data_IF_096763968348
#
_entry.id   IF_096763968348
#
_cell.length_a   1.000
_cell.length_b   1.000
_cell.length_c   1.000
_cell.angle_alpha   90.00
_cell.angle_beta   90.00
_cell.angle_gamma   90.00
#
_symmetry.space_group_name_H-M   'P 1'
#
loop_
_entity.id
_entity.type
_entity.pdbx_description
1 polymer ?
#
# COMPACT_ATOMS: atom_id res chain seq x y z
N UNK A 1 19.72 -7.92 -16.21
CA UNK A 1 18.83 -8.80 -15.15
C UNK A 1 19.78 -8.59 -14.01
N UNK A 2 21.07 -8.99 -13.83
CA UNK A 2 21.36 -8.53 -12.25
C UNK A 2 20.83 -7.55 -11.63
N UNK A 3 20.91 -6.19 -12.02
CA UNK A 3 20.36 -4.83 -11.41
C UNK A 3 18.60 -4.99 -10.62
N UNK A 4 18.03 -6.03 -11.18
CA UNK A 4 16.36 -5.87 -11.28
C UNK A 4 16.08 -7.37 -9.83
N UNK A 5 17.20 -8.16 -10.06
CA UNK A 5 17.38 -9.23 -8.83
C UNK A 5 17.85 -8.29 -8.04
N UNK A 6 19.07 -7.69 -8.02
CA UNK A 6 19.30 -6.98 -6.64
C UNK A 6 18.42 -5.84 -6.13
N UNK A 7 17.29 -5.26 -7.31
CA UNK A 7 16.40 -3.80 -6.66
C UNK A 7 14.85 -5.15 -5.49
N UNK A 8 14.60 -6.31 -6.36
CA UNK A 8 14.37 -7.52 -5.53
C UNK A 8 14.35 -8.33 -3.94
N UNK A 9 15.75 -8.56 -4.38
CA UNK A 9 16.36 -8.59 -2.98
C UNK A 9 16.45 -8.22 -2.17
N UNK A 10 17.08 -6.62 -2.39
CA UNK A 10 17.07 -5.42 -1.37
C UNK A 10 15.61 -5.47 -0.54
N UNK A 11 14.82 -4.96 -1.67
CA UNK A 11 13.55 -4.80 -1.08
C UNK A 11 12.66 -5.82 -0.44
N UNK A 12 12.70 -7.40 -0.96
CA UNK A 12 12.71 -8.07 -0.26
C UNK A 12 12.71 -8.22 1.40
N UNK A 13 14.33 -7.91 1.58
CA UNK A 13 14.92 -8.16 2.97
C UNK A 13 14.45 -6.98 3.91
N UNK A 14 14.65 -5.58 3.03
CA UNK A 14 13.70 -4.56 3.54
C UNK A 14 12.64 -4.89 4.29
N UNK A 15 11.69 -5.23 3.44
CA UNK A 15 10.13 -5.90 3.82
C UNK A 15 9.94 -6.68 5.12
N UNK A 16 10.90 -7.23 5.18
CA UNK A 16 11.10 -8.61 6.68
C UNK A 16 11.94 -7.81 7.51
N UNK A 17 12.66 -6.48 7.13
CA UNK A 17 13.29 -6.27 8.35
C UNK A 17 12.06 -4.92 8.47
N UNK A 18 10.88 -4.34 8.16
CA UNK A 18 10.02 -3.26 8.15
C UNK A 18 8.95 -4.55 9.12
N UNK A 19 8.55 -5.58 8.73
CA UNK A 19 7.82 -6.33 9.61
C UNK A 19 8.51 -6.69 11.10
N UNK A 20 9.78 -7.05 10.47
CA UNK A 20 10.25 -7.33 12.55
C UNK A 20 10.33 -6.15 13.42
N UNK A 21 10.52 -5.06 12.88
CA UNK A 21 10.68 -3.84 13.70
C UNK A 21 8.82 -3.67 14.24
N UNK A 22 8.24 -3.47 13.30
CA UNK A 22 6.85 -3.17 13.39
C UNK A 22 5.53 -3.86 13.59
N UNK A 23 6.48 -5.51 14.16
CA UNK A 23 5.47 -6.57 14.49
C UNK A 23 4.98 -6.32 15.83
N UNK A 24 5.79 -6.08 16.77
CA UNK A 24 5.57 -5.96 18.82
C UNK A 24 4.58 -4.65 18.56
N UNK A 25 4.14 -3.50 17.52
CA UNK A 25 3.14 -2.86 17.44
C UNK A 25 1.69 -3.83 17.11
N UNK A 26 1.62 -4.37 16.25
CA UNK A 26 0.86 -5.01 15.83
C UNK A 26 0.23 -5.93 16.26
N UNK A 27 1.23 -6.93 17.38
CA UNK A 27 0.99 -8.09 18.38
C UNK A 27 0.43 -7.16 19.69
N UNK A 28 0.42 -5.78 19.79
CA UNK A 28 -0.21 -5.09 21.16
C UNK A 28 -1.69 -4.56 20.23
N UNK A 29 -1.44 -4.28 19.24
CA UNK A 29 -2.88 -4.16 18.80
C UNK A 29 -4.02 -4.80 18.61
N UNK A 30 -3.21 -5.77 18.01
CA UNK A 30 -4.66 -7.15 18.26
C UNK A 30 -4.63 -7.80 19.52
N UNK A 31 -4.31 -7.80 20.53
CA UNK A 31 -4.12 -8.22 22.05
C UNK A 31 -5.37 -6.62 22.49
N UNK A 32 -5.07 -5.91 22.47
CA UNK A 32 -5.93 -4.31 22.94
C UNK A 32 -7.32 -4.79 22.35
N UNK A 33 -7.16 -5.00 21.17
CA UNK A 33 -8.67 -5.23 20.24
C UNK A 33 -8.92 -6.54 20.47
N UNK A 34 -8.52 -7.38 21.19
CA UNK A 34 -9.14 -8.55 21.63
C UNK A 34 -9.46 -8.76 22.78
N UNK A 35 -9.42 -7.64 23.88
CA UNK A 35 -9.11 -7.32 25.46
C UNK A 35 -8.39 -8.35 25.93
N UNK A 36 -7.65 -8.45 25.81
CA UNK A 36 -6.50 -9.69 26.25
C UNK A 36 -5.46 -8.86 27.47
N UNK A 37 -5.00 -9.36 28.29
CA UNK A 37 -3.85 -9.26 28.86
C UNK A 37 -2.45 -9.11 28.12
N UNK A 38 -1.56 -8.10 28.60
CA UNK A 38 -0.63 -7.87 27.62
C UNK A 38 0.53 -7.71 28.75
N UNK A 39 1.73 -7.87 28.25
CA UNK A 39 2.93 -7.42 29.10
C UNK A 39 3.98 -6.58 28.35
N UNK A 40 4.23 -5.71 28.16
CA UNK A 40 5.06 -4.77 27.36
C UNK A 40 6.27 -5.70 27.64
N UNK A 41 7.11 -6.20 28.75
CA UNK A 41 7.96 -6.44 28.80
C UNK A 41 8.32 -8.05 28.30
N UNK A 42 7.24 -8.79 28.26
CA UNK A 42 7.72 -10.11 27.70
C UNK A 42 7.56 -10.12 26.03
N UNK A 43 8.94 -10.11 25.99
CA UNK A 43 8.94 -10.19 24.68
C UNK A 43 9.06 -11.58 23.79
N UNK A 44 9.23 -12.39 24.34
CA UNK A 44 8.73 -13.68 23.87
C UNK A 44 7.45 -13.75 23.28
N UNK A 45 6.55 -13.24 23.68
CA UNK A 45 5.03 -13.40 23.49
C UNK A 45 4.78 -11.85 22.65
N UNK A 46 5.01 -11.36 22.13
CA UNK A 46 5.72 -10.16 21.41
C UNK A 46 5.21 -10.42 19.71
N UNK A 47 6.28 -11.50 19.64
CA UNK A 47 6.38 -12.33 18.29
C UNK A 47 5.69 -13.02 17.65
N UNK A 48 5.11 -13.78 18.47
CA UNK A 48 3.88 -14.82 18.51
C UNK A 48 3.10 -14.33 17.26
N UNK A 49 2.98 -15.26 16.46
CA UNK A 49 2.85 -15.35 14.93
C UNK A 49 2.84 -14.42 13.43
N UNK A 50 4.54 -14.05 13.87
CA UNK A 50 5.30 -13.45 13.18
C UNK A 50 5.62 -14.63 11.63
N UNK A 51 5.97 -15.32 12.03
CA UNK A 51 6.15 -16.64 10.82
C UNK A 51 5.42 -16.76 9.74
N UNK A 52 3.80 -16.56 10.19
CA UNK A 52 2.57 -16.74 9.21
C UNK A 52 2.69 -15.44 8.65
N UNK A 53 2.90 -14.64 9.21
CA UNK A 53 3.08 -12.94 8.45
C UNK A 53 4.14 -12.89 7.46
N UNK A 54 5.56 -13.48 7.46
CA UNK A 54 6.53 -13.73 6.91
C UNK A 54 6.49 -14.33 5.79
N UNK A 55 6.03 -15.45 5.77
CA UNK A 55 5.53 -16.51 4.72
C UNK A 55 4.54 -15.85 3.54
N UNK A 56 3.54 -15.36 4.25
CA UNK A 56 2.43 -14.69 3.45
C UNK A 56 2.73 -13.86 2.67
N UNK A 57 3.37 -12.51 3.52
CA UNK A 57 3.67 -11.25 2.48
C UNK A 57 4.13 -11.29 0.84
N UNK A 58 5.22 -12.26 1.29
CA UNK A 58 5.61 -12.48 -0.59
C UNK A 58 5.07 -13.11 -1.54
N UNK A 59 4.22 -14.09 -1.18
CA UNK A 59 3.37 -14.41 -2.40
C UNK A 59 1.73 -13.88 -2.90
N UNK A 60 1.56 -13.21 -1.76
CA UNK A 60 -0.01 -12.36 -1.32
C UNK A 60 0.66 -11.10 -2.21
N UNK A 61 1.70 -10.42 -2.14
CA UNK A 61 2.49 -9.39 -2.97
C UNK A 61 2.76 -9.69 -4.05
N UNK A 62 3.18 -11.11 -4.51
CA UNK A 62 3.06 -11.18 -5.98
C UNK A 62 2.14 -11.71 -7.14
N UNK A 63 0.80 -11.77 -6.05
CA UNK A 63 -0.32 -11.96 -6.92
C UNK A 63 -0.84 -10.69 -7.43
N UNK A 64 -0.74 -9.85 -6.14
CA UNK A 64 -0.98 -8.51 -6.55
C UNK A 64 -0.41 -7.80 -7.48
N UNK A 65 0.91 -7.82 -7.43
CA UNK A 65 1.61 -7.07 -8.93
C UNK A 65 1.55 -8.22 -10.22
N UNK A 66 1.32 -8.96 -10.07
CA UNK A 66 1.24 -9.96 -11.61
C UNK A 66 -0.52 -9.17 -11.85
N UNK A 67 -1.32 -9.12 -10.89
CA UNK A 67 -2.98 -9.62 -11.77
C UNK A 67 -3.18 -7.97 -11.84
N UNK A 68 -2.50 -7.21 -10.57
CA UNK A 68 -2.47 -5.37 -11.63
C UNK A 68 -1.82 -5.12 -12.55
N UNK A 69 -0.42 -5.97 -13.13
CA UNK A 69 -0.48 -5.43 -14.36
C UNK A 69 -0.47 -5.66 -15.87
N UNK A 70 -1.87 -7.34 -15.31
CA UNK A 70 -2.23 -8.39 -16.09
C UNK A 70 -3.68 -7.58 -16.54
N UNK A 71 -3.95 -6.70 -15.01
CA UNK A 71 -5.55 -5.85 -15.40
C UNK A 71 -5.36 -4.59 -16.19
N UNK A 72 -3.92 -4.03 -15.70
CA UNK A 72 -3.97 -2.58 -16.52
C UNK A 72 -3.36 -2.69 -17.89
N UNK A 73 -3.00 -3.95 -18.60
CA UNK A 73 -2.44 -4.54 -19.79
C UNK A 73 -3.83 -4.81 -20.56
N UNK A 74 -4.59 -5.57 -19.95
CA UNK A 74 -6.18 -5.61 -20.75
C UNK A 74 -7.16 -4.39 -20.49
N UNK A 75 -7.08 -3.86 -19.23
CA UNK A 75 -7.99 -2.58 -19.53
C UNK A 75 -7.30 -1.62 -21.03
N UNK A 76 -6.17 -1.24 -20.89
CA UNK A 76 -5.49 -0.07 -21.96
C UNK A 76 -5.82 -0.83 -23.56
N UNK A 77 -5.59 -2.06 -23.39
CA UNK A 77 -5.74 -3.13 -24.71
C UNK A 77 -7.43 -2.59 -25.14
N UNK A 78 -8.33 -2.86 -24.24
CA UNK A 78 -9.92 -2.30 -24.72
C UNK A 78 -10.34 -1.46 -24.99
N UNK A 79 -9.52 -0.21 -24.04
CA UNK A 79 -9.91 1.36 -24.18
C UNK A 79 -8.60 2.45 -24.05
N UNK A 80 -8.05 2.18 -24.81
CA UNK A 80 -7.18 3.30 -25.54
C UNK A 80 -7.39 4.55 -24.04
N UNK A 81 -8.69 5.10 -24.65
CA UNK A 81 -8.52 6.61 -23.68
C UNK A 81 -9.18 6.29 -22.20
N UNK A 82 -9.20 5.33 -21.96
CA UNK A 82 -9.51 5.10 -20.50
C UNK A 82 -8.54 6.06 -19.26
N UNK A 83 -9.37 6.88 -18.84
CA UNK A 83 -9.03 7.96 -17.82
C UNK A 83 -7.68 6.98 -16.44
N UNK A 84 -6.40 7.88 -16.91
CA UNK A 84 -5.23 7.36 -16.09
C UNK A 84 -5.70 6.44 -14.15
N UNK A 85 -6.82 7.56 -13.74
CA UNK A 85 -7.62 7.36 -12.12
C UNK A 85 -8.35 5.90 -12.63
N UNK A 86 -9.29 5.95 -13.55
CA UNK A 86 -9.87 4.78 -13.49
C UNK A 86 -9.01 3.79 -13.73
N UNK A 87 -8.71 3.50 -14.76
CA UNK A 87 -7.28 2.81 -14.72
C UNK A 87 -6.70 2.17 -13.58
N UNK A 88 -5.75 3.13 -13.26
CA UNK A 88 -5.32 2.51 -11.18
C UNK A 88 -6.09 1.84 -10.63
N UNK A 89 -7.40 2.65 -10.55
CA UNK A 89 -8.40 2.25 -8.93
C UNK A 89 -8.92 0.63 -9.62
N UNK A 90 -9.26 0.60 -10.82
CA UNK A 90 -9.45 -1.24 -11.20
C UNK A 90 -8.75 -1.83 -11.11
N UNK A 91 -7.55 -1.33 -12.14
CA UNK A 91 -6.71 -2.53 -11.34
C UNK A 91 -6.19 -2.99 -10.22
N UNK A 92 -5.92 -1.97 -9.26
CA UNK A 92 -5.68 -2.66 -7.82
C UNK A 92 -6.89 -3.01 -7.31
N UNK A 93 -7.82 -2.86 -7.78
CA UNK A 93 -8.99 -3.27 -7.03
C UNK A 93 -9.43 -5.13 -7.35
N UNK A 94 -8.66 -5.11 -8.74
CA UNK A 94 -9.06 -6.64 -9.62
C UNK A 94 -7.95 -7.51 -8.63
N UNK A 95 -6.91 -6.84 -8.42
CA UNK A 95 -5.28 -7.26 -7.71
C UNK A 95 -5.42 -7.67 -6.21
N UNK A 96 -6.23 -6.76 -5.37
CA UNK A 96 -6.33 -7.06 -4.15
C UNK A 96 -7.71 -7.99 -4.33
N UNK A 97 -8.48 -7.83 -4.82
CA UNK A 97 -9.09 -9.63 -4.75
C UNK A 97 -8.48 -10.77 -4.59
N UNK A 98 -7.42 -10.53 -5.68
CA UNK A 98 -6.54 -12.01 -5.91
C UNK A 98 -5.68 -12.07 -5.14
N UNK A 99 -4.50 -11.19 -4.93
CA UNK A 99 -4.07 -11.03 -3.08
C UNK A 99 -4.45 -11.34 -2.22
N UNK A 100 -5.91 -10.78 -1.54
CA UNK A 100 -6.83 -11.36 -0.61
C UNK A 100 -7.09 -12.78 -0.46
N UNK A 101 -7.16 -13.43 -1.87
CA UNK A 101 -7.39 -14.78 -1.80
C UNK A 101 -5.99 -15.86 -1.35
N UNK A 102 -4.76 -15.10 -1.35
CA UNK A 102 -3.61 -15.72 -1.07
C UNK A 102 -3.46 -15.63 0.40
N UNK A 103 -3.17 -14.15 0.58
CA UNK A 103 -3.15 -13.42 1.98
C UNK A 103 -4.20 -14.10 3.24
N UNK A 104 -4.99 -14.58 2.91
CA UNK A 104 -6.45 -15.22 3.80
C UNK A 104 -6.08 -16.08 4.86
N UNK A 105 -5.16 -16.80 3.94
CA UNK A 105 -5.10 -18.27 5.16
C UNK A 105 -3.71 -17.44 6.13
N UNK A 106 -2.98 -17.19 5.77
CA UNK A 106 -1.65 -16.62 6.73
C UNK A 106 -2.37 -15.24 7.97
N UNK A 107 -2.89 -14.55 7.37
CA UNK A 107 -3.77 -13.63 8.44
C UNK A 107 -4.79 -13.99 9.25
N UNK A 108 -5.08 -15.65 9.07
CA UNK A 108 -5.91 -16.10 10.10
C UNK A 108 -4.94 -17.00 10.77
N UNK A 109 -4.37 -17.49 10.55
CA UNK A 109 -3.17 -17.81 11.60
C UNK A 109 -2.60 -17.33 12.33
N UNK A 110 -2.33 -16.13 11.76
CA UNK A 110 -1.73 -14.93 12.59
C UNK A 110 -2.02 -14.33 13.17
N UNK A 111 -3.28 -14.37 13.27
CA UNK A 111 -4.60 -13.63 14.35
C UNK A 111 -4.98 -15.09 15.64
N UNK A 112 -4.74 -15.99 15.52
CA UNK A 112 -5.07 -17.57 15.68
C UNK A 112 -3.81 -17.41 17.02
N UNK A 113 -3.11 -16.99 16.38
CA UNK A 113 -1.67 -17.25 17.35
C UNK A 113 -1.24 -16.10 17.72
N UNK A 114 -2.03 -14.78 18.08
CA UNK A 114 -1.37 -13.72 18.42
C UNK A 114 -2.59 -13.03 19.23
N UNK A 115 -4.15 -14.50 19.64
CA UNK A 115 -4.89 -14.03 20.46
C UNK A 115 -4.50 -15.57 21.60
N UNK A 116 -3.78 -16.54 20.77
CA UNK A 116 -3.55 -17.98 21.81
C UNK A 116 -2.14 -17.39 22.31
N UNK A 117 -1.92 -16.93 23.59
CA UNK A 117 -0.93 -17.38 23.95
C UNK A 117 -0.03 -18.96 23.90
N UNK A 118 1.74 -18.96 23.60
CA UNK A 118 2.64 -20.12 23.52
C UNK A 118 1.85 -21.34 22.46
N UNK A 119 1.23 -21.03 21.14
CA UNK A 119 0.98 -22.02 20.10
C UNK A 119 1.58 -21.80 19.18
N UNK A 120 2.42 -23.20 18.78
CA UNK A 120 2.80 -23.50 16.90
C UNK A 120 2.08 -23.39 16.48
N UNK A 121 2.40 -22.77 15.29
CA UNK A 121 2.14 -22.44 13.63
C UNK A 121 1.30 -23.67 13.15
N UNK A 122 1.99 -24.92 13.33
CA UNK A 122 1.65 -26.43 13.05
C UNK A 122 0.06 -26.75 13.82
N UNK A 123 0.10 -26.69 14.97
CA UNK A 123 -0.64 -26.94 16.12
C UNK A 123 -1.51 -25.82 15.91
N UNK A 124 -1.73 -24.55 15.03
CA UNK A 124 -2.96 -23.94 15.39
C UNK A 124 -3.62 -24.17 13.68
N UNK A 125 -3.03 -24.28 13.16
CA UNK A 125 -3.12 -24.95 11.27
C UNK A 125 -4.00 -26.68 11.52
N UNK A 126 -3.82 -27.24 12.40
CA UNK A 126 -4.36 -28.85 12.90
C UNK A 126 -5.59 -28.38 13.63
N UNK A 127 -5.58 -27.54 14.66
CA UNK A 127 -6.92 -27.24 15.09
C UNK A 127 -8.21 -26.06 14.62
N UNK A 128 -7.51 -25.52 13.68
CA UNK A 128 -8.64 -24.71 12.56
C UNK A 128 -8.98 -25.80 11.63
N UNK A 129 -8.12 -26.87 11.14
CA UNK A 129 -9.05 -27.70 10.55
C UNK A 129 -9.65 -28.52 10.86
N UNK A 130 -9.71 -28.91 12.27
CA UNK A 130 -10.55 -29.66 13.31
C UNK A 130 -12.22 -29.31 13.21
N UNK A 131 -11.97 -28.12 13.87
CA UNK A 131 -13.21 -27.41 14.70
C UNK A 131 -13.90 -26.70 13.35
N UNK A 132 -13.64 -26.59 12.38
CA UNK A 132 -14.77 -25.72 11.46
C UNK A 132 -14.11 -26.15 10.22
N UNK A 133 -13.50 -26.96 9.48
CA UNK A 133 -12.92 -27.00 8.23
C UNK A 133 -12.70 -25.53 7.34
N UNK A 134 -11.14 -25.67 7.01
CA UNK A 134 -10.17 -24.89 6.60
C UNK A 134 -11.34 -23.85 5.64
N UNK A 135 -11.78 -24.81 4.47
CA UNK A 135 -12.46 -24.22 3.12
C UNK A 135 -13.46 -23.35 3.61
N UNK A 136 -14.66 -24.11 4.65
CA UNK A 136 -15.35 -23.45 4.77
C UNK A 136 -15.25 -21.42 5.59
N UNK A 137 -14.39 -22.02 6.99
CA UNK A 137 -13.85 -20.88 7.29
C UNK A 137 -13.52 -19.64 6.67
N UNK A 138 -12.40 -19.77 5.64
CA UNK A 138 -11.95 -19.67 4.34
C UNK A 138 -12.57 -18.64 3.74
N UNK A 139 -13.92 -19.20 3.05
CA UNK A 139 -14.78 -18.78 2.24
C UNK A 139 -15.52 -17.54 2.92
N UNK A 140 -15.89 -17.91 4.26
CA UNK A 140 -16.65 -16.99 5.03
C UNK A 140 -15.70 -15.37 5.00
N UNK A 141 -14.34 -15.71 5.85
CA UNK A 141 -13.75 -14.67 5.98
C UNK A 141 -13.21 -14.09 4.81
N UNK A 142 -13.01 -14.23 3.42
CA UNK A 142 -12.42 -13.94 2.56
C UNK A 142 -13.81 -12.83 1.97
N UNK A 143 -14.88 -12.83 1.93
CA UNK A 143 -16.32 -11.81 1.78
C UNK A 143 -15.77 -10.79 2.33
N UNK A 144 -15.87 -10.70 3.56
CA UNK A 144 -15.83 -9.88 5.13
C UNK A 144 -14.30 -9.36 4.50
N UNK A 145 -13.46 -9.79 4.21
CA UNK A 145 -11.83 -9.22 3.87
C UNK A 145 -12.17 -8.33 2.55
N UNK A 146 -12.67 -8.61 1.60
CA UNK A 146 -12.87 -7.97 0.36
C UNK A 146 -14.05 -6.45 1.03
N UNK A 147 -14.68 -6.66 1.78
CA UNK A 147 -15.79 -5.82 1.50
C UNK A 147 -15.43 -4.35 2.81
N UNK A 148 -14.34 -4.91 3.75
CA UNK A 148 -13.46 -3.66 4.45
C UNK A 148 -11.99 -3.55 3.44
N UNK A 149 -11.60 -4.36 2.71
CA UNK A 149 -10.47 -3.81 1.56
C UNK A 149 -10.68 -2.28 0.93
N UNK A 150 -11.71 -3.00 -0.52
CA UNK A 150 -12.24 -2.67 -1.10
C UNK A 150 -11.94 -0.70 -0.51
N UNK A 151 -13.41 -0.82 0.37
CA UNK A 151 -13.89 0.84 1.06
C UNK A 151 -12.65 1.79 1.41
N UNK A 152 -11.91 1.15 1.48
CA UNK A 152 -10.06 1.35 2.35
C UNK A 152 -9.37 1.86 1.59
N UNK A 153 -9.44 1.40 0.62
CA UNK A 153 -8.43 1.54 -0.56
C UNK A 153 -9.09 2.58 -1.71
N UNK A 154 -10.29 2.62 -1.69
CA UNK A 154 -11.02 3.77 -2.50
C UNK A 154 -10.74 5.27 -1.46
N UNK A 155 -11.13 5.16 -0.63
CA UNK A 155 -10.58 6.42 0.78
C UNK A 155 -9.13 6.91 0.70
N UNK A 156 -8.39 5.63 0.59
CA UNK A 156 -7.09 6.22 0.52
C UNK A 156 -6.43 6.28 -0.82
N UNK A 157 -6.95 6.31 -2.11
CA UNK A 157 -6.85 6.68 -3.06
C UNK A 157 -7.78 8.24 -3.26
N UNK A 158 -8.52 7.99 -2.87
CA UNK A 158 -9.19 9.65 -3.41
C UNK A 158 -8.31 10.60 -2.30
N UNK A 159 -7.96 10.09 -0.99
CA UNK A 159 -7.00 11.04 -0.19
C UNK A 159 -5.58 11.35 -0.65
N UNK A 160 -5.13 10.18 -1.49
CA UNK A 160 -4.01 10.55 -2.28
C UNK A 160 -3.79 11.74 -3.15
N UNK A 161 -5.42 11.16 -4.14
CA UNK A 161 -5.05 12.09 -5.22
C UNK A 161 -5.09 13.49 -4.86
N UNK A 162 -6.22 13.81 -3.97
CA UNK A 162 -6.52 15.04 -3.48
C UNK A 162 -5.28 15.96 -2.60
N UNK A 163 -4.42 15.41 -1.92
CA UNK A 163 -3.51 15.63 -1.50
C UNK A 163 -2.16 15.89 -2.62
N UNK A 164 -2.25 14.89 -3.29
CA UNK A 164 -1.29 15.53 -4.47
C UNK A 164 -1.59 16.14 -5.26
N UNK A 165 -3.11 16.93 -5.54
CA UNK A 165 -3.43 17.97 -6.58
C UNK A 165 -3.31 18.98 -5.76
N UNK A 166 -3.19 19.33 -4.17
CA UNK A 166 -2.87 20.27 -3.49
C UNK A 166 -1.55 20.77 -2.98
N UNK A 167 -0.69 20.02 -3.47
CA UNK A 167 0.76 19.99 -3.40
C UNK A 167 1.42 20.14 -4.86
N UNK A 168 0.68 20.08 -5.51
CA UNK A 168 1.12 20.18 -7.12
C UNK A 168 0.63 21.89 -7.28
N UNK A 169 -0.26 21.95 -7.03
CA UNK A 169 -1.06 23.83 -7.00
C UNK A 169 -0.01 24.59 -5.97
N UNK A 170 0.14 24.17 -4.75
CA UNK A 170 1.06 24.61 -4.24
C UNK A 170 2.78 25.12 -4.76
N UNK A 171 3.22 24.09 -5.12
CA UNK A 171 4.61 23.91 -6.04
C UNK A 171 4.17 25.07 -7.10
N UNK A 172 3.52 24.62 -7.80
CA UNK A 172 3.14 25.61 -8.96
C UNK A 172 3.02 27.33 -8.55
N UNK A 173 2.32 27.75 -7.56
CA UNK A 173 1.76 29.26 -7.09
C UNK A 173 3.69 29.48 -6.77
N UNK A 174 4.47 28.97 -5.98
CA UNK A 174 5.61 28.83 -5.33
C UNK A 174 6.38 29.42 -6.82
N UNK A 175 6.49 28.31 -7.81
CA UNK A 175 7.47 28.49 -9.26
C UNK A 175 7.12 29.86 -9.70
N UNK A 176 5.43 30.27 -9.54
CA UNK A 176 5.44 31.24 -10.69
C UNK A 176 5.05 32.67 -9.93
N UNK A 177 4.78 32.53 -8.55
CA UNK A 177 5.39 33.72 -7.65
C UNK A 177 7.47 33.93 -7.70
N UNK A 178 8.04 33.18 -7.27
CA UNK A 178 9.48 33.40 -7.94
C UNK A 178 10.22 33.85 -9.24
N UNK A 179 8.60 33.39 -10.19
CA UNK A 179 9.38 34.27 -11.78
C UNK A 179 8.91 35.54 -11.87
N UNK A 180 7.96 35.68 -11.26
CA UNK A 180 7.09 36.76 -11.57
C UNK A 180 8.48 38.08 -10.70
N UNK A 181 8.63 37.11 -9.36
CA UNK A 181 9.73 38.47 -8.64
C UNK A 181 10.81 38.92 -9.25
N UNK A 182 10.70 37.86 -10.39
CA UNK A 182 12.74 37.41 -11.44
C UNK A 182 11.95 37.90 -12.44
N UNK A 183 10.87 38.34 -12.81
CA UNK A 183 10.40 39.03 -14.05
C UNK A 183 10.62 41.18 -13.75
N UNK A 184 10.34 41.02 -12.02
CA UNK A 184 9.88 42.49 -11.37
C UNK A 184 11.42 42.41 -11.00
N UNK A 185 11.86 42.01 -10.94
CA UNK A 185 13.76 42.75 -11.12
C UNK A 185 14.22 42.52 -12.22
N UNK A 186 14.27 41.95 -13.30
CA UNK A 186 14.56 42.43 -14.18
C UNK A 186 14.34 43.71 -14.95
N UNK A 187 13.26 43.81 -14.87
CA UNK A 187 12.13 44.71 -15.28
C UNK A 187 12.78 46.07 -14.77
N UNK A 188 12.92 46.31 -13.59
CA UNK A 188 13.20 47.13 -12.69
C UNK A 188 14.75 47.58 -13.01
N UNK A 189 15.84 46.52 -12.96
CA UNK A 189 17.29 46.59 -13.68
C UNK A 189 17.47 47.16 -14.99
N UNK A 190 16.61 46.56 -15.78
CA UNK A 190 16.64 46.93 -16.87
C UNK A 190 15.60 46.83 -17.91
N UNK A 191 14.56 48.76 -17.67
CA UNK A 191 13.27 48.91 -17.68
C UNK A 191 13.40 48.76 -19.41
N UNK A 192 14.32 49.30 -20.25
CA UNK A 192 14.48 49.54 -22.14
C UNK A 192 14.59 48.59 -22.24
N UNK A 193 15.16 47.13 -22.34
CA UNK A 193 14.98 45.74 -22.43
C UNK A 193 13.73 45.17 -22.80
N UNK A 194 13.11 45.08 -21.75
CA UNK A 194 11.44 44.92 -20.70
C UNK A 194 10.58 45.54 -22.49
N UNK A 195 10.73 46.52 -22.59
CA UNK A 195 9.55 47.61 -23.31
C UNK A 195 10.03 47.10 -25.03
N UNK A 196 11.08 46.79 -24.60
CA UNK A 196 11.39 46.38 -26.81
C UNK A 196 11.23 44.94 -26.68
N UNK A 197 11.21 44.01 -25.56
CA UNK A 197 10.50 42.66 -25.73
C UNK A 197 9.44 42.80 -26.48
N UNK A 198 8.63 43.65 -25.41
CA UNK A 198 6.97 43.29 -25.45
C UNK A 198 6.59 44.40 -26.75
N UNK A 199 7.21 45.43 -26.80
CA UNK A 199 6.72 45.71 -28.53
C UNK A 199 7.00 45.26 -29.47
N UNK A 200 8.03 44.16 -29.70
CA UNK A 200 8.22 43.28 -30.83
C UNK A 200 7.32 42.14 -30.88
N UNK A 201 6.91 42.00 -29.98
CA UNK A 201 5.58 40.67 -29.81
C UNK A 201 4.03 41.31 -29.59
N UNK A 202 4.03 42.45 -29.80
CA UNK A 202 2.75 43.30 -30.09
C UNK A 202 2.25 43.86 -31.48
N UNK A 203 3.56 43.89 -32.36
CA UNK A 203 3.61 44.81 -33.69
C UNK A 203 3.97 43.00 -34.55
#
# INVERSE_FOLDING_TARGET
MEQHLHNLITGAISGVIVDMVLYPIDNLKTKVQAKLPFTIFETKNLYNGILPTLIGTAPASAFFYCFYELSKKLLTEKNENISKSKLYLISTTIAEIASCAVRLPFEIVKQKMQISTNRSMINTIYDISKTEGLFKFLFKSYLIMIVREIPFDYIQYFLWETFKEKAKKGSQKEKDARREKLKNNISEKYPTITSSVCGGMAG
#
